data_IF_081236523528
#
_entry.id   IF_081236523528
#
_cell.length_a   1.000
_cell.length_b   1.000
_cell.length_c   1.000
_cell.angle_alpha   90.00
_cell.angle_beta   90.00
_cell.angle_gamma   90.00
#
_symmetry.space_group_name_H-M   'P 1'
#
loop_
_entity.id
_entity.type
_entity.pdbx_description
1 polymer ?
#
# COMPACT_ATOMS: atom_id res chain seq x y z
N UNK A 1 10.05 17.87 -6.32
CA UNK A 1 10.52 16.67 -6.66
C UNK A 1 9.53 15.75 -5.64
N UNK A 2 9.51 14.73 -6.22
CA UNK A 2 8.79 13.48 -6.09
C UNK A 2 9.76 12.43 -5.81
N UNK A 3 10.03 11.51 -4.77
CA UNK A 3 10.52 10.21 -4.18
C UNK A 3 9.55 9.43 -4.18
N UNK A 4 10.02 8.19 -4.74
CA UNK A 4 8.89 6.93 -3.78
C UNK A 4 10.08 5.79 -3.41
N UNK A 5 9.54 5.12 -2.37
CA UNK A 5 9.99 3.66 -1.84
C UNK A 5 9.21 2.33 -2.26
N UNK A 6 9.48 1.65 -2.85
CA UNK A 6 8.95 0.38 -2.41
C UNK A 6 8.84 -0.85 -1.63
N UNK A 7 7.79 -1.29 -1.14
CA UNK A 7 7.92 -2.82 -0.43
C UNK A 7 6.96 -3.57 -0.51
N UNK A 8 7.58 -4.69 -0.29
CA UNK A 8 6.66 -6.38 -0.49
C UNK A 8 6.35 -6.95 0.67
N UNK A 9 5.45 -7.17 0.14
CA UNK A 9 4.71 -8.58 1.52
C UNK A 9 3.99 -9.63 0.50
N UNK A 10 3.47 -10.68 1.10
CA UNK A 10 2.96 -11.87 0.89
C UNK A 10 1.63 -12.12 1.58
N UNK A 11 0.68 -11.89 0.52
CA UNK A 11 -0.56 -12.06 1.35
C UNK A 11 -1.68 -12.95 1.29
N UNK A 12 -2.53 -13.43 1.48
CA UNK A 12 -3.75 -14.29 0.77
C UNK A 12 -5.54 -12.93 0.96
N UNK A 13 -6.02 -13.48 0.06
CA UNK A 13 -7.10 -13.00 0.02
C UNK A 13 -8.25 -13.65 -0.84
N UNK A 14 -9.45 -13.24 -0.27
CA UNK A 14 -10.62 -13.49 -1.70
C UNK A 14 -11.55 -12.43 -1.75
N UNK A 15 -11.98 -12.48 -2.87
CA UNK A 15 -12.98 -11.04 -3.16
C UNK A 15 -14.55 -11.39 -2.68
N UNK A 16 -15.39 -11.29 -1.94
CA UNK A 16 -16.77 -11.31 -1.57
C UNK A 16 -17.36 -11.15 -2.26
N UNK A 17 -17.55 -10.22 -3.00
CA UNK A 17 -18.42 -9.07 -3.41
C UNK A 17 -18.52 -9.29 -5.10
N UNK A 18 -17.79 -10.51 -5.71
CA UNK A 18 -17.51 -10.89 -6.97
C UNK A 18 -18.98 -12.35 -7.40
N UNK A 19 -19.57 -12.59 -8.13
CA UNK A 19 -20.24 -13.97 -9.00
C UNK A 19 -19.22 -14.81 -8.01
N UNK A 20 -19.82 -15.74 -7.32
CA UNK A 20 -19.04 -17.26 -6.96
C UNK A 20 -18.69 -18.03 -7.94
N UNK A 21 -18.49 -17.50 -9.88
CA UNK A 21 -18.11 -18.39 -10.65
C UNK A 21 -16.72 -17.51 -10.99
N UNK A 22 -16.77 -16.16 -10.10
CA UNK A 22 -15.21 -15.83 -10.64
C UNK A 22 -14.31 -16.16 -9.72
N UNK A 23 -12.75 -16.68 -10.35
CA UNK A 23 -11.85 -16.96 -9.50
C UNK A 23 -11.21 -16.27 -8.74
N UNK A 24 -12.06 -15.26 -8.84
CA UNK A 24 -10.92 -14.62 -7.08
C UNK A 24 -11.73 -14.62 -5.65
N UNK A 25 -13.02 -15.49 -6.29
CA UNK A 25 -14.13 -15.31 -5.00
C UNK A 25 -13.23 -16.50 -4.13
N UNK A 26 -12.61 -17.43 -4.77
CA UNK A 26 -11.80 -18.39 -4.08
C UNK A 26 -10.46 -17.52 -3.00
N UNK A 27 -10.01 -18.44 -2.04
CA UNK A 27 -8.49 -17.83 -1.39
C UNK A 27 -7.97 -18.21 -2.44
N UNK A 28 -6.68 -17.26 -2.35
CA UNK A 28 -5.56 -16.98 -3.08
C UNK A 28 -4.77 -16.03 -2.89
N UNK A 29 -3.34 -16.17 -3.29
CA UNK A 29 -2.28 -15.41 -2.78
C UNK A 29 -1.14 -14.75 -3.59
N UNK A 30 -0.86 -13.64 -4.00
CA UNK A 30 -0.10 -12.92 -4.47
C UNK A 30 1.36 -12.02 -3.47
N UNK A 31 2.45 -11.94 -4.04
CA UNK A 31 2.99 -10.88 -3.98
C UNK A 31 3.06 -9.66 -4.42
N UNK A 32 2.42 -9.30 -2.93
CA UNK A 32 2.32 -7.69 -3.53
C UNK A 32 3.28 -6.76 -3.53
N UNK A 33 3.03 -6.05 -4.11
CA UNK A 33 3.87 -4.62 -3.62
C UNK A 33 3.52 -3.51 -3.56
N UNK A 34 4.11 -2.58 -2.55
CA UNK A 34 3.42 -0.85 -2.08
C UNK A 34 4.77 -0.21 -2.55
N UNK A 35 3.92 1.08 -3.39
CA UNK A 35 5.02 2.00 -3.65
C UNK A 35 4.43 3.20 -2.78
N UNK A 36 5.03 4.51 -1.74
CA UNK A 36 4.76 5.07 -1.49
C UNK A 36 5.59 6.10 -1.92
N UNK A 37 4.62 7.30 -2.85
CA UNK A 37 5.54 8.71 -3.59
C UNK A 37 5.30 9.47 -2.27
N UNK A 38 6.20 10.06 -2.14
CA UNK A 38 6.23 11.51 -1.34
C UNK A 38 6.62 12.65 -2.24
N UNK A 39 5.85 14.21 -2.01
CA UNK A 39 6.42 14.98 -2.83
C UNK A 39 6.73 16.41 -2.06
N UNK A 40 7.63 17.04 -2.18
CA UNK A 40 7.89 18.06 -1.57
C UNK A 40 9.80 19.21 -1.94
N UNK A 41 9.54 20.13 -0.90
CA UNK A 41 11.12 20.36 -1.62
C UNK A 41 12.18 19.56 -1.53
N UNK A 42 13.25 19.87 -1.85
CA UNK A 42 14.36 19.38 -1.53
C UNK A 42 15.28 20.18 -0.16
N UNK A 43 15.41 19.13 0.62
CA UNK A 43 16.05 20.53 2.11
C UNK A 43 17.15 20.81 1.68
N UNK A 44 18.30 22.16 1.96
CA UNK A 44 19.66 22.30 1.34
C UNK A 44 20.26 21.93 1.52
N UNK A 45 19.80 21.36 3.26
CA UNK A 45 21.12 20.76 4.60
C UNK A 45 21.23 19.51 4.12
N UNK A 46 19.99 18.92 3.87
CA UNK A 46 20.33 17.18 3.96
C UNK A 46 20.52 16.57 2.66
N UNK A 47 19.60 17.62 1.71
CA UNK A 47 19.30 16.90 0.52
C UNK A 47 18.28 16.04 -0.06
N UNK A 48 17.65 15.86 1.01
CA UNK A 48 16.18 14.99 0.92
C UNK A 48 15.00 16.16 0.79
N UNK A 49 13.65 15.25 0.58
CA UNK A 49 12.51 15.46 0.67
C UNK A 49 11.91 14.88 1.61
N UNK A 50 12.19 13.69 2.15
CA UNK A 50 12.32 12.90 3.40
C UNK A 50 13.05 12.20 3.34
N UNK A 51 14.02 11.84 4.52
CA UNK A 51 14.68 10.39 4.53
C UNK A 51 13.83 9.33 4.40
N UNK A 52 14.51 8.05 3.57
CA UNK A 52 14.04 6.67 3.09
C UNK A 52 14.04 5.83 4.88
N UNK A 53 14.71 6.27 5.73
CA UNK A 53 14.69 5.82 6.93
C UNK A 53 13.53 5.61 7.23
N UNK A 54 13.22 7.14 7.42
CA UNK A 54 11.94 7.62 7.98
C UNK A 54 10.70 7.20 7.35
N UNK A 55 10.67 6.93 5.71
CA UNK A 55 9.45 6.52 5.28
C UNK A 55 9.58 4.91 5.87
N UNK A 56 10.52 3.95 5.81
CA UNK A 56 10.57 2.51 6.80
C UNK A 56 10.14 2.71 8.03
N UNK A 57 10.44 3.07 9.19
CA UNK A 57 10.22 3.28 10.05
C UNK A 57 8.84 3.52 10.41
N UNK A 58 7.67 4.34 9.24
CA UNK A 58 6.67 4.95 9.33
C UNK A 58 5.79 3.59 8.59
N UNK A 59 6.14 3.43 7.71
CA UNK A 59 5.22 2.14 6.98
C UNK A 59 5.56 0.79 7.72
N UNK A 60 6.63 0.46 8.40
CA UNK A 60 6.93 -0.50 9.30
C UNK A 60 6.13 -1.74 10.39
N UNK A 61 5.52 -0.76 10.87
CA UNK A 61 4.61 -1.50 11.67
C UNK A 61 3.06 -2.22 11.07
N UNK A 62 3.02 -1.31 9.74
CA UNK A 62 1.55 -1.27 8.68
C UNK A 62 1.89 -2.45 8.07
N UNK A 63 2.99 -2.59 7.30
CA UNK A 63 3.71 -3.99 6.75
C UNK A 63 3.77 -5.46 7.36
N UNK A 64 3.76 -5.32 8.80
CA UNK A 64 3.59 -6.47 9.71
C UNK A 64 2.49 -7.11 10.06
N UNK A 65 1.62 -6.13 9.55
CA UNK A 65 0.17 -6.43 9.92
C UNK A 65 -0.70 -7.01 8.29
N UNK A 66 0.16 -6.31 7.14
CA UNK A 66 -0.20 -6.76 5.80
C UNK A 66 0.66 -8.49 5.73
N UNK A 67 1.73 -8.32 6.23
CA UNK A 67 2.51 -9.39 5.52
C UNK A 67 2.15 -11.47 6.16
N UNK A 68 1.92 -12.00 5.45
CA UNK A 68 1.95 -13.49 6.17
C UNK A 68 0.63 -13.53 6.48
N UNK A 69 -0.54 -12.83 6.31
CA UNK A 69 -1.93 -12.56 6.76
C UNK A 69 -2.82 -12.84 5.61
N UNK A 70 -4.20 -12.91 5.63
CA UNK A 70 -5.53 -13.20 5.24
C UNK A 70 -5.52 -11.74 5.15
N UNK A 71 -5.81 -10.69 4.39
CA UNK A 71 -6.21 -9.95 4.06
C UNK A 71 -7.88 -9.07 4.65
N UNK A 72 -8.60 -10.30 4.34
CA UNK A 72 -9.92 -10.50 4.39
C UNK A 72 -9.65 -10.50 6.23
N UNK A 73 -9.11 -10.26 6.95
CA UNK A 73 -9.24 -10.68 8.32
C UNK A 73 -9.06 -9.71 8.71
N UNK A 74 -8.62 -8.21 8.31
CA UNK A 74 -8.44 -7.01 9.05
C UNK A 74 -9.39 -6.01 8.52
N UNK A 75 -9.60 -5.32 9.97
CA UNK A 75 -10.28 -4.46 9.99
C UNK A 75 -10.06 -3.17 8.67
N UNK A 76 -11.30 -3.29 7.40
CA UNK A 76 -11.48 -2.20 6.84
C UNK A 76 -10.72 -2.91 5.85
N UNK A 77 -10.33 -4.09 5.51
CA UNK A 77 -9.98 -4.94 4.30
C UNK A 77 -10.91 -6.11 4.19
N UNK A 78 -12.54 -6.06 4.54
CA UNK A 78 -13.14 -6.99 4.46
C UNK A 78 -13.57 -7.59 2.61
N UNK A 79 -13.35 -6.31 1.88
CA UNK A 79 -13.48 -6.83 0.65
C UNK A 79 -12.04 -6.26 0.12
N UNK A 80 -10.54 -7.49 -0.10
CA UNK A 80 -9.20 -6.38 -0.43
C UNK A 80 -8.94 -6.29 -1.42
N UNK A 81 -9.85 -5.91 -2.50
CA UNK A 81 -9.12 -5.31 -4.04
C UNK A 81 -8.02 -4.23 -3.40
N UNK A 82 -7.28 -4.36 -5.10
CA UNK A 82 -5.78 -3.60 -4.88
C UNK A 82 -6.44 -2.22 -4.16
N UNK A 83 -7.68 -1.51 -4.66
CA UNK A 83 -7.96 -0.45 -5.19
C UNK A 83 -8.59 -0.02 -3.30
N UNK A 84 -9.16 -1.11 -2.59
CA UNK A 84 -9.50 -0.91 -1.37
C UNK A 84 -8.51 -0.50 -0.41
N UNK A 85 -7.06 -1.69 -0.73
CA UNK A 85 -5.86 -2.00 0.06
C UNK A 85 -5.09 -0.56 0.06
N UNK A 86 -4.92 0.06 -1.22
CA UNK A 86 -4.28 1.28 -1.68
C UNK A 86 -5.28 2.84 -0.33
N UNK A 87 -6.25 2.65 -0.73
CA UNK A 87 -7.14 3.51 0.08
C UNK A 87 -6.80 3.50 1.64
N UNK A 88 -6.85 2.36 1.57
CA UNK A 88 -6.73 1.82 3.32
C UNK A 88 -5.48 2.53 4.16
N UNK A 89 -4.24 2.07 2.90
CA UNK A 89 -2.53 2.19 3.59
C UNK A 89 -2.88 4.09 3.07
N UNK A 90 -3.21 4.74 2.77
CA UNK A 90 -3.59 6.23 2.42
C UNK A 90 -3.80 6.61 3.85
N UNK A 91 -5.02 5.83 4.17
CA UNK A 91 -5.96 6.73 5.59
C UNK A 91 -4.62 6.79 6.99
N UNK A 92 -4.00 5.76 6.96
CA UNK A 92 -2.87 5.36 7.76
C UNK A 92 -1.48 6.28 7.80
N UNK A 93 -1.39 6.11 6.44
CA UNK A 93 0.08 7.03 6.25
C UNK A 93 -0.31 7.98 6.26
N UNK A 94 -0.96 8.74 5.71
CA UNK A 94 -1.16 10.22 5.48
C UNK A 94 -0.60 10.78 6.63
N UNK A 95 -1.33 10.39 7.66
CA UNK A 95 -0.60 11.37 9.22
C UNK A 95 0.68 11.32 9.65
N UNK A 96 0.94 10.17 9.37
CA UNK A 96 2.88 10.46 9.92
C UNK A 96 3.63 9.94 8.74
N UNK A 97 3.03 11.19 7.41
CA UNK A 97 4.10 11.22 6.15
C UNK A 97 3.41 11.96 5.69
N UNK A 98 3.31 13.40 6.23
CA UNK A 98 1.98 14.50 5.54
C UNK A 98 2.86 14.81 3.95
N UNK A 99 3.92 14.73 3.90
CA UNK A 99 4.10 15.03 2.19
C UNK A 99 4.07 13.31 1.13
N UNK A 100 3.23 12.31 1.87
CA UNK A 100 2.57 11.25 0.79
C UNK A 100 1.40 12.19 0.00
N UNK A 101 2.08 11.80 -1.48
CA UNK A 101 1.06 12.28 -2.74
C UNK A 101 0.97 11.05 -3.48
N UNK A 102 0.78 10.32 -3.24
CA UNK A 102 0.15 8.59 -4.14
C UNK A 102 0.57 7.02 -3.20
N UNK A 103 -0.33 6.44 -3.02
CA UNK A 103 0.25 4.89 -2.58
C UNK A 103 -0.54 3.95 -3.97
N UNK A 104 0.62 3.35 -4.50
CA UNK A 104 0.37 2.31 -5.80
C UNK A 104 0.18 0.85 -4.72
N UNK A 105 -0.49 0.15 -5.23
CA UNK A 105 -0.92 -1.51 -4.82
C UNK A 105 -0.80 -2.03 -5.89
N UNK A 106 0.46 -3.07 -6.52
CA UNK A 106 0.57 -4.05 -7.04
C UNK A 106 0.17 -5.48 -6.51
N UNK A 107 -1.07 -6.18 -7.09
CA UNK A 107 -0.92 -7.07 -7.19
C UNK A 107 -0.20 -8.49 -7.64
N UNK A 108 0.42 -8.16 -8.75
CA UNK A 108 1.05 -8.76 -9.71
C UNK A 108 2.26 -7.31 -10.78
N UNK A 109 3.63 -7.45 -10.98
CA UNK A 109 4.24 -6.54 -11.45
C UNK A 109 3.53 -6.27 -12.69
N UNK A 110 2.55 -6.33 -13.26
CA UNK A 110 1.86 -5.89 -14.38
C UNK A 110 1.10 -5.08 -14.23
N UNK A 111 -0.04 -5.22 -12.58
CA UNK A 111 -1.15 -3.81 -12.65
C UNK A 111 -1.09 -3.38 -11.45
N UNK A 112 -1.66 -2.09 -11.06
CA UNK A 112 -1.42 -1.76 -9.85
C UNK A 112 -2.86 -0.52 -9.77
N UNK A 113 -3.32 -0.36 -8.50
CA UNK A 113 -4.05 0.63 -8.20
C UNK A 113 -3.40 1.84 -7.54
N UNK A 114 -3.97 2.85 -8.00
CA UNK A 114 -3.26 4.60 -7.27
C UNK A 114 -4.52 4.81 -6.62
N UNK A 115 -3.72 5.30 -6.03
CA UNK A 115 -4.65 6.22 -4.67
C UNK A 115 -4.20 7.83 -4.29
N UNK A 116 -4.70 8.58 -4.41
CA UNK A 116 -4.38 9.98 -3.74
C UNK A 116 -5.39 10.67 -3.79
N UNK A 117 -4.94 11.83 -2.90
CA UNK A 117 -6.23 12.80 -2.65
C UNK A 117 -5.47 14.03 -2.97
N UNK A 118 -6.07 14.89 -4.04
CA UNK A 118 -5.25 16.16 -4.45
C UNK A 118 -6.02 17.22 -4.76
#
# INVERSE_FOLDING_TARGET
MRITQGFTFEAAHFLPNVPETHRCRRMHGHSYRVDLALEGPVDPVTGFVVDFFDVENAFGPLLKQLDHYCLNDIAGLENPTAEIIAAWIWTRMKPLLPTLASVRVYETPMSYAEYSEG
#
